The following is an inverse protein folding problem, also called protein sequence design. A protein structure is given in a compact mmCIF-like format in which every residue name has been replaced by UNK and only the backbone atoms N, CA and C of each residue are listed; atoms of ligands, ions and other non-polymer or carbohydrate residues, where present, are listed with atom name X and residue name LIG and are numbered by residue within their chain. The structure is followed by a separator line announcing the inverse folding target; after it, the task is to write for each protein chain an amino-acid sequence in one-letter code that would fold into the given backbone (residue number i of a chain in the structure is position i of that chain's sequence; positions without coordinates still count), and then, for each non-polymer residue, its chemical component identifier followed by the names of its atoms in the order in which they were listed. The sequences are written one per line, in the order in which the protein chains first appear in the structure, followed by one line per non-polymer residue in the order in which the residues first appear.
data_IF_830179868320
#
_entry.id   IF_830179868320
#
_cell.length_a   1.000
_cell.length_b   1.000
_cell.length_c   1.000
_cell.angle_alpha   90.00
_cell.angle_beta   90.00
_cell.angle_gamma   90.00
#
_symmetry.space_group_name_H-M   'P 1'
#
loop_
_entity.id
_entity.type
_entity.pdbx_description
1 polymer ?
#
# COMPACT_ATOMS: atom_id res chain seq x y z
N UNK A 1 17.72 2.34 -5.67
CA UNK A 1 16.74 2.29 -6.22
C UNK A 1 15.45 1.32 -5.60
N UNK A 2 16.00 0.12 -5.98
CA UNK A 2 14.85 -1.29 -5.92
C UNK A 2 15.05 -1.25 -4.25
N UNK A 3 15.98 -1.37 -3.31
CA UNK A 3 16.03 -1.36 -2.07
C UNK A 3 15.45 -0.37 -1.72
N UNK A 4 15.82 0.83 -1.72
CA UNK A 4 14.86 1.99 -0.99
C UNK A 4 13.15 1.46 -1.22
N UNK A 5 12.85 1.27 -1.97
CA UNK A 5 11.64 1.16 -2.13
C UNK A 5 10.87 -0.09 -1.02
N UNK A 6 12.20 -1.36 -1.20
CA UNK A 6 11.84 -2.14 -0.21
C UNK A 6 11.97 -1.93 1.65
N UNK A 7 12.88 -0.66 1.65
CA UNK A 7 12.79 -0.10 2.79
C UNK A 7 11.55 0.43 3.38
N UNK A 8 10.93 0.94 2.21
CA UNK A 8 10.01 2.00 2.64
C UNK A 8 8.15 1.43 2.46
N UNK A 9 8.30 -0.03 1.85
CA UNK A 9 7.85 -1.29 1.98
C UNK A 9 7.23 -1.65 3.61
N UNK A 10 8.69 -1.76 3.81
CA UNK A 10 8.62 -2.39 5.69
C UNK A 10 8.22 -1.45 6.58
N UNK A 11 8.40 -0.32 6.04
CA UNK A 11 7.95 0.33 7.30
C UNK A 11 6.59 0.84 6.80
N UNK A 12 5.65 0.57 5.75
CA UNK A 12 4.85 1.05 5.61
C UNK A 12 3.70 -0.62 6.24
N UNK A 13 4.30 -1.83 6.29
CA UNK A 13 4.06 -3.01 6.76
C UNK A 13 4.26 -2.99 8.98
N UNK A 14 5.23 -1.88 8.68
CA UNK A 14 5.33 -1.49 10.67
C UNK A 14 4.59 -0.69 10.95
N UNK A 15 4.07 0.04 10.03
CA UNK A 15 2.89 1.28 10.42
C UNK A 15 1.17 0.85 10.59
N UNK A 16 1.19 0.10 9.54
CA UNK A 16 -0.22 -1.46 9.51
C UNK A 16 -0.43 -1.48 10.68
N UNK A 17 0.55 -2.32 11.20
CA UNK A 17 0.60 -3.31 12.34
C UNK A 17 0.71 -2.40 13.75
N UNK A 18 1.66 -0.95 13.95
CA UNK A 18 1.58 -0.08 14.78
C UNK A 18 0.05 0.57 14.79
N UNK A 19 -0.77 0.19 13.62
CA UNK A 19 -2.25 1.09 14.21
C UNK A 19 -3.06 -0.11 14.35
N UNK A 20 -2.72 -1.29 14.45
CA UNK A 20 -4.02 -2.26 14.29
C UNK A 20 -4.56 -2.51 13.53
N UNK A 21 -4.05 -1.87 11.68
CA UNK A 21 -4.96 -2.38 10.63
C UNK A 21 -4.14 -3.44 10.27
N UNK A 22 -3.55 -3.64 10.37
CA UNK A 22 -2.43 -5.19 10.05
C UNK A 22 -3.68 -6.42 10.26
N UNK A 23 -4.17 -7.17 9.10
CA UNK A 23 -5.18 -8.34 9.19
C UNK A 23 -4.48 -9.46 9.29
N UNK A 24 -4.87 -10.51 9.97
CA UNK A 24 -4.21 -11.57 9.81
C UNK A 24 -5.15 -12.84 8.42
N UNK A 25 -5.89 -12.22 8.24
CA UNK A 25 -6.92 -13.38 7.83
C UNK A 25 -6.90 -12.02 6.10
N UNK A 26 -6.70 -13.17 5.30
CA UNK A 26 -6.98 -12.69 3.85
C UNK A 26 -8.08 -12.16 3.29
N UNK A 27 -8.57 -11.48 2.62
CA UNK A 27 -10.09 -11.64 2.09
C UNK A 27 -9.93 -12.54 1.40
N UNK A 28 -11.78 -12.88 0.65
CA UNK A 28 -11.93 -13.72 -0.21
C UNK A 28 -11.07 -13.50 -1.65
N UNK A 29 -10.61 -14.40 -2.29
CA UNK A 29 -9.93 -14.75 -3.65
C UNK A 29 -11.03 -13.70 -4.52
N UNK A 30 -12.53 -13.62 -4.39
CA UNK A 30 -13.57 -12.95 -5.46
C UNK A 30 -13.43 -11.31 -5.34
N UNK A 31 -13.14 -10.87 -3.67
CA UNK A 31 -12.56 -9.44 -3.40
C UNK A 31 -11.21 -9.40 -3.85
N UNK A 32 -10.39 -9.93 -4.00
CA UNK A 32 -8.81 -9.32 -4.27
C UNK A 32 -8.43 -9.58 -5.45
N UNK A 33 -9.64 -9.99 -6.66
CA UNK A 33 -10.33 -9.89 -8.03
C UNK A 33 -10.92 -8.93 -8.71
N UNK A 34 -10.99 -8.20 -8.03
CA UNK A 34 -11.84 -6.99 -7.68
C UNK A 34 -10.70 -5.96 -9.29
N UNK A 35 -11.80 -5.44 -9.95
CA UNK A 35 -11.55 -4.81 -11.72
C UNK A 35 -10.93 -3.21 -10.90
N UNK A 36 -12.25 -2.85 -10.28
CA UNK A 36 -12.03 -1.15 -9.50
C UNK A 36 -10.40 -0.67 -9.26
N UNK A 37 -10.30 0.12 -9.17
CA UNK A 37 -9.02 0.62 -8.72
C UNK A 37 -9.23 0.61 -7.32
N UNK A 38 -7.86 0.15 -6.80
CA UNK A 38 -7.50 -0.32 -5.49
C UNK A 38 -8.81 -1.10 -4.92
N UNK A 39 -9.05 -1.83 -5.26
CA UNK A 39 -10.73 -2.71 -4.91
C UNK A 39 -11.33 -1.82 -3.92
N UNK A 40 -11.74 -0.66 -4.35
CA UNK A 40 -12.37 0.09 -3.21
C UNK A 40 -14.20 -0.46 -3.03
N UNK A 41 -14.63 -1.13 -3.88
CA UNK A 41 -15.84 -1.81 -3.90
C UNK A 41 -15.41 -2.54 -2.48
N UNK A 42 -14.24 -3.62 -2.67
CA UNK A 42 -14.45 -4.85 -2.12
C UNK A 42 -13.70 -4.92 -0.66
N UNK A 43 -12.78 -4.38 -0.53
CA UNK A 43 -11.82 -3.85 0.26
C UNK A 43 -11.26 -2.73 0.81
N UNK A 44 -10.56 -2.62 2.24
CA UNK A 44 -10.55 -1.50 2.91
C UNK A 44 -8.90 -1.33 2.39
N UNK A 45 -8.61 0.00 2.34
CA UNK A 45 -7.10 0.24 1.95
C UNK A 45 -6.09 -0.43 2.92
N UNK A 46 -6.12 -0.73 3.97
CA UNK A 46 -5.29 -1.32 4.34
C UNK A 46 -5.44 -3.13 3.71
N UNK A 47 -5.94 -3.83 3.77
CA UNK A 47 -6.41 -4.82 3.13
C UNK A 47 -5.59 -4.70 2.01
N UNK A 48 -5.98 -3.92 0.51
CA UNK A 48 -5.80 -3.72 -0.18
C UNK A 48 -3.68 -3.58 -0.23
N UNK A 49 -3.32 -2.36 0.38
CA UNK A 49 -1.90 -2.41 0.84
C UNK A 49 -1.52 -3.54 1.29
N UNK A 50 -2.19 -4.76 2.21
CA UNK A 50 -1.15 -5.75 3.10
C UNK A 50 -1.62 -6.77 1.37
N UNK A 51 -2.10 -7.31 0.64
CA UNK A 51 -2.46 -8.06 0.07
C UNK A 51 -2.93 -7.59 -1.77
N UNK A 52 -2.42 -7.05 -2.15
CA UNK A 52 -2.01 -6.46 -3.15
C UNK A 52 -1.18 -5.57 -3.09
N UNK A 53 -0.87 -4.24 -2.56
CA UNK A 53 0.10 -4.03 -3.10
C UNK A 53 1.51 -4.21 -2.93
N UNK A 54 1.58 -4.43 -1.41
CA UNK A 54 3.01 -5.00 -0.96
C UNK A 54 3.30 -5.98 -1.59
N UNK A 55 2.55 -7.31 -2.50
CA UNK A 55 3.46 -8.25 -2.39
C UNK A 55 3.22 -8.19 -4.21
N UNK A 56 3.01 -6.83 -4.62
CA UNK A 56 2.59 -6.74 -6.19
C UNK A 56 3.56 -6.15 -6.42
N UNK A 57 4.37 -4.88 -5.51
CA UNK A 57 5.57 -4.44 -5.50
C UNK A 57 6.91 -5.33 -4.96
N UNK A 58 7.02 -6.20 -4.25
CA UNK A 58 7.74 -7.22 -3.60
C UNK A 58 7.91 -8.05 -4.96
N UNK A 59 7.08 -8.55 -5.90
CA UNK A 59 7.19 -9.44 -6.95
C UNK A 59 7.90 -8.45 -7.82
N UNK A 60 7.14 -7.41 -8.40
CA UNK A 60 8.13 -6.60 -9.35
C UNK A 60 9.80 -6.22 -9.73
N UNK A 61 9.86 -5.91 -7.88
CA UNK A 61 11.31 -5.89 -7.39
C UNK A 61 11.99 -6.94 -8.05
N UNK A 62 11.39 -8.32 -7.04
CA UNK A 62 12.30 -9.47 -7.56
C UNK A 62 12.71 -9.40 -8.96
N UNK A 63 11.76 -9.68 -9.80
CA UNK A 63 11.28 -10.21 -11.22
C UNK A 63 12.29 -8.61 -12.03
N UNK A 64 12.73 -7.98 -10.70
CA UNK A 64 13.45 -6.87 -12.09
C UNK A 64 12.62 -5.96 -12.74
N UNK A 65 11.25 -6.20 -12.97
CA UNK A 65 10.34 -5.85 -13.79
C UNK A 65 10.36 -4.08 -13.92
N UNK A 66 9.67 -3.36 -14.89
CA UNK A 66 9.32 -1.97 -14.68
C UNK A 66 8.06 -1.77 -13.59
N UNK A 67 8.68 -0.95 -12.56
CA UNK A 67 7.11 -0.27 -11.96
C UNK A 67 6.37 0.55 -12.51
N UNK A 68 5.07 0.87 -12.15
CA UNK A 68 3.90 0.97 -12.37
C UNK A 68 4.60 2.78 -13.12
N UNK A 69 4.27 3.14 -13.96
CA UNK A 69 4.62 4.73 -14.38
C UNK A 69 3.77 5.89 -13.59
N UNK A 70 2.84 5.60 -12.81
CA UNK A 70 2.12 6.63 -11.65
C UNK A 70 1.95 5.32 -10.84
N UNK A 71 2.21 6.18 -8.70
CA UNK A 71 1.40 5.65 -7.94
C UNK A 71 0.91 6.66 -7.35
N UNK A 72 -0.29 6.60 -6.55
CA UNK A 72 -1.04 7.75 -5.70
C UNK A 72 -2.01 7.41 -4.76
N UNK A 73 -0.82 6.38 -3.85
CA UNK A 73 -1.65 6.04 -2.89
C UNK A 73 -2.23 6.69 -1.45
N UNK A 74 -0.94 7.72 -0.98
CA UNK A 74 -1.47 8.57 0.16
C UNK A 74 -1.91 9.49 -0.19
N UNK A 75 -2.80 10.04 -1.24
CA UNK A 75 -4.07 11.28 -0.91
C UNK A 75 -5.05 10.19 -0.81
N UNK A 76 -5.25 8.54 -1.18
CA UNK A 76 -6.20 7.99 -0.71
C UNK A 76 -6.30 7.25 0.79
N UNK A 77 -4.95 7.38 1.23
CA UNK A 77 -4.91 7.09 2.51
C UNK A 77 -5.52 8.39 3.75
N UNK A 78 -4.54 9.53 3.29
CA UNK A 78 -5.30 11.01 3.31
C UNK A 78 -7.25 10.91 3.69
N UNK A 79 -7.47 10.70 2.37
CA UNK A 79 -8.90 10.73 2.05
C UNK A 79 -9.30 9.54 2.90
N UNK A 80 -9.77 8.38 3.19
CA UNK A 80 -9.94 7.23 4.19
C UNK A 80 -9.27 7.80 5.32
N UNK A 81 -8.74 7.86 5.72
CA UNK A 81 -8.34 7.91 7.09
C UNK A 81 -8.95 9.43 7.61
N UNK A 82 -9.28 10.33 6.91
CA UNK A 82 -10.07 11.72 7.13
C UNK A 82 -11.09 11.44 8.50
N UNK A 83 -10.79 12.49 9.31
CA UNK A 83 -11.78 12.56 10.23
C UNK A 83 -11.80 10.90 11.41
N UNK A 84 -10.64 10.29 11.24
CA UNK A 84 -10.52 9.15 12.09
C UNK A 84 -9.57 9.73 13.39
N UNK A 85 -9.48 9.32 14.55
CA UNK A 85 -8.86 9.89 15.36
C UNK A 85 -7.23 8.93 15.64
N UNK A 86 -7.29 8.35 14.68
CA UNK A 86 -6.15 7.36 14.54
C UNK A 86 -4.95 8.45 13.86
N UNK A 87 -3.83 8.31 14.72
CA UNK A 87 -2.34 9.15 14.23
C UNK A 87 -1.81 8.42 13.05
N UNK A 88 -2.18 8.21 11.94
CA UNK A 88 -2.26 8.04 10.26
C UNK A 88 -0.67 8.50 9.83
N UNK A 89 0.04 9.41 10.10
CA UNK A 89 0.65 10.55 9.36
C UNK A 89 2.19 9.72 9.45
N UNK A 90 2.59 8.38 10.35
CA UNK A 90 3.86 7.94 9.45
C UNK A 90 3.31 6.72 8.50
N UNK A 91 2.25 6.34 8.61
CA UNK A 91 1.59 5.63 7.13
C UNK A 91 1.66 6.29 6.26
N UNK A 92 0.94 7.69 6.03
CA UNK A 92 1.00 8.39 5.00
C UNK A 92 2.33 8.79 4.57
N UNK A 93 2.87 9.19 5.31
CA UNK A 93 4.55 9.80 4.90
C UNK A 93 5.64 8.46 4.62
N UNK A 94 5.00 7.41 5.21
CA UNK A 94 5.43 5.97 4.11
C UNK A 94 5.09 5.81 2.67
N UNK A 95 3.90 6.01 2.78
CA UNK A 95 3.02 5.97 1.16
C UNK A 95 3.26 7.20 0.54
N UNK A 96 3.50 8.42 0.77
CA UNK A 96 4.03 9.40 -0.10
C UNK A 96 5.55 9.15 -0.52
N UNK A 97 6.30 8.26 0.47
CA UNK A 97 7.76 7.87 0.19
C UNK A 97 7.76 7.18 -1.26
N UNK A 98 6.70 5.99 -1.06
CA UNK A 98 6.91 4.98 -1.91
C UNK A 98 6.08 5.00 -3.47
N UNK A 99 5.16 6.56 -2.98
CA UNK A 99 4.54 6.97 -4.65
C UNK A 99 5.70 7.64 -5.17
N UNK A 100 6.66 8.07 -4.56
CA UNK A 100 7.42 9.44 -5.26
C UNK A 100 8.73 8.19 -5.54
N UNK A 101 9.03 7.07 -4.77
CA UNK A 101 9.97 6.33 -5.69
C UNK A 101 9.47 5.61 -6.71
N UNK A 102 8.75 5.08 -6.97
CA UNK A 102 7.70 4.13 -7.74
C UNK A 102 8.14 5.40 -8.98
N UNK A 103 7.38 6.66 -8.82
CA UNK A 103 6.86 7.66 -9.87
C UNK A 103 8.31 7.82 -10.48
N UNK A 104 9.35 7.76 -9.85
CA UNK A 104 10.92 9.04 -9.99
C UNK A 104 11.85 7.99 -11.12
N UNK A 105 10.86 6.68 -10.62
CA UNK A 105 11.97 5.59 -11.10
C UNK A 105 12.09 4.90 -12.33
#
# INVERSE_FOLDING_TARGET
MHTEIAEVLIDVEAQLRQLSLWEKIAPSTEALASTEPFCVDTLTLPQWLQFVFLPTIYRMLDEQSPLPEKCSIAPMAEEYFRGSELSVGGLVAALQRVDQLITTG
#
